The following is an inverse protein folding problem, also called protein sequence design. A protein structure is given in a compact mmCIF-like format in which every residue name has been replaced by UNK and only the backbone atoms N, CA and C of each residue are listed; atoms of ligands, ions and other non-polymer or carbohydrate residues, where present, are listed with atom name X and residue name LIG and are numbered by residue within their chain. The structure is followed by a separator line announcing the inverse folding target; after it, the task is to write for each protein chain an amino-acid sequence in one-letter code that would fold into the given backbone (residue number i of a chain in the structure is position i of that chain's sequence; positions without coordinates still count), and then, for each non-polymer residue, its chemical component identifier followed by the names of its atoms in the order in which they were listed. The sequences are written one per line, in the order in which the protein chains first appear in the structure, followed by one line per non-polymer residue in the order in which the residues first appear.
data_IF_380322696118
#
_entry.id   IF_380322696118
#
_cell.length_a   1.000
_cell.length_b   1.000
_cell.length_c   1.000
_cell.angle_alpha   90.00
_cell.angle_beta   90.00
_cell.angle_gamma   90.00
#
_symmetry.space_group_name_H-M   'P 1'
#
loop_
_entity.id
_entity.type
_entity.pdbx_description
1 polymer ?
#
# COMPACT_ATOMS: atom_id res chain seq x y z
N UNK A 1 11.54 -4.12 -14.29
CA UNK A 1 10.38 -3.46 -15.82
C UNK A 1 11.69 -3.57 -16.52
N UNK A 2 12.77 -2.74 -16.55
CA UNK A 2 13.68 -2.04 -17.41
C UNK A 2 14.51 -3.23 -18.38
N UNK A 3 15.01 -4.42 -17.75
CA UNK A 3 15.63 -5.33 -18.25
C UNK A 3 14.40 -6.23 -19.02
N UNK A 4 13.26 -6.56 -18.89
CA UNK A 4 12.13 -7.32 -20.15
C UNK A 4 12.43 -6.41 -21.27
N UNK A 5 12.02 -4.58 -21.27
CA UNK A 5 12.24 -3.87 -22.28
C UNK A 5 13.09 -4.05 -23.62
N UNK A 6 14.83 -4.15 -22.97
CA UNK A 6 15.39 -4.30 -23.81
C UNK A 6 16.06 -5.72 -23.73
N UNK A 7 15.40 -6.91 -23.52
CA UNK A 7 15.95 -8.09 -24.12
C UNK A 7 16.68 -8.47 -25.20
N UNK A 8 16.43 -7.58 -26.28
CA UNK A 8 17.27 -7.62 -27.66
C UNK A 8 18.97 -7.03 -27.59
N UNK A 9 18.76 -6.36 -26.62
CA UNK A 9 19.93 -4.96 -26.01
C UNK A 9 20.84 -5.89 -25.07
N UNK A 10 20.43 -6.29 -24.40
CA UNK A 10 21.33 -7.17 -23.28
C UNK A 10 21.79 -8.66 -24.22
N UNK A 11 21.05 -8.93 -25.07
CA UNK A 11 21.34 -10.50 -25.43
C UNK A 11 22.49 -9.93 -26.36
N UNK A 12 22.52 -8.47 -27.21
CA UNK A 12 23.38 -8.14 -28.34
C UNK A 12 25.20 -7.98 -27.12
N UNK A 13 24.60 -7.35 -26.10
CA UNK A 13 25.73 -7.03 -25.24
C UNK A 13 26.59 -8.19 -24.58
N UNK A 14 25.87 -9.49 -24.72
CA UNK A 14 26.06 -10.64 -24.01
C UNK A 14 26.08 -10.45 -22.27
N UNK A 15 25.15 -9.65 -21.94
CA UNK A 15 25.37 -9.19 -20.67
C UNK A 15 24.76 -9.91 -19.73
N UNK A 16 23.92 -10.84 -20.30
CA UNK A 16 22.69 -11.90 -19.38
C UNK A 16 23.36 -12.17 -18.21
N UNK A 17 24.50 -12.89 -18.16
CA UNK A 17 25.73 -13.66 -16.48
C UNK A 17 25.21 -12.41 -15.88
N UNK A 18 25.91 -11.02 -16.27
CA UNK A 18 25.56 -10.20 -15.20
C UNK A 18 24.17 -9.54 -14.50
N UNK A 19 23.05 -9.52 -15.44
CA UNK A 19 21.62 -9.56 -15.09
C UNK A 19 21.60 -10.51 -14.22
N UNK A 20 21.32 -11.65 -14.60
CA UNK A 20 21.21 -12.73 -13.59
C UNK A 20 22.04 -13.12 -12.53
N UNK A 21 23.33 -12.54 -11.65
CA UNK A 21 23.71 -12.37 -11.04
C UNK A 21 23.37 -11.24 -10.02
N UNK A 22 23.09 -10.45 -10.80
CA UNK A 22 22.69 -8.99 -10.23
C UNK A 22 20.95 -9.28 -9.69
N UNK A 23 20.13 -10.39 -10.74
CA UNK A 23 19.10 -10.46 -10.18
C UNK A 23 18.79 -11.28 -8.84
N UNK A 24 19.61 -12.47 -9.08
CA UNK A 24 19.64 -13.54 -7.87
C UNK A 24 20.24 -12.84 -7.13
N UNK A 25 21.14 -12.15 -6.66
CA UNK A 25 21.84 -11.59 -5.68
C UNK A 25 20.52 -10.24 -4.84
N UNK A 26 19.44 -9.60 -5.91
CA UNK A 26 18.70 -9.10 -5.06
C UNK A 26 17.53 -9.72 -4.39
N UNK A 27 16.94 -11.43 -5.22
CA UNK A 27 16.03 -12.44 -4.89
C UNK A 27 16.95 -13.31 -3.64
N UNK A 28 18.24 -12.98 -3.32
CA UNK A 28 18.26 -13.84 -2.36
C UNK A 28 18.54 -12.94 -1.03
N UNK A 29 18.53 -11.59 -0.93
CA UNK A 29 18.01 -10.58 0.15
C UNK A 29 16.60 -10.32 0.33
N UNK A 30 15.54 -10.33 -0.75
CA UNK A 30 14.44 -10.18 -0.26
C UNK A 30 13.91 -11.52 0.06
N UNK A 31 14.40 -12.65 -0.63
CA UNK A 31 14.03 -14.00 0.31
C UNK A 31 14.34 -13.70 1.93
N UNK A 32 15.51 -13.70 1.87
CA UNK A 32 15.94 -14.04 3.60
C UNK A 32 15.02 -12.43 4.39
N UNK A 33 15.00 -11.05 4.06
CA UNK A 33 14.30 -10.00 4.32
C UNK A 33 12.62 -11.04 4.64
N UNK A 34 12.01 -11.72 3.62
CA UNK A 34 10.72 -12.27 3.40
C UNK A 34 10.73 -13.41 4.20
N UNK A 35 11.62 -14.15 4.88
CA UNK A 35 11.65 -15.12 5.85
C UNK A 35 11.67 -14.53 7.29
N UNK A 36 12.27 -13.38 7.84
CA UNK A 36 12.42 -12.41 8.76
C UNK A 36 11.25 -12.15 8.80
N UNK A 37 10.65 -11.44 7.46
CA UNK A 37 9.07 -10.63 8.27
C UNK A 37 8.03 -11.59 8.32
N UNK A 38 8.31 -12.96 7.90
CA UNK A 38 7.22 -14.09 7.77
C UNK A 38 7.09 -14.61 9.19
N UNK A 39 8.06 -14.57 9.80
CA UNK A 39 8.07 -15.00 11.34
C UNK A 39 7.80 -13.92 12.03
N UNK A 40 7.87 -12.71 12.08
CA UNK A 40 7.69 -11.46 12.84
C UNK A 40 6.16 -11.46 12.61
N UNK A 41 5.18 -11.41 11.52
CA UNK A 41 4.27 -11.30 10.74
C UNK A 41 3.08 -12.99 12.11
N UNK A 42 4.00 -14.04 11.87
CA UNK A 42 3.36 -15.06 12.46
C UNK A 42 3.76 -15.05 14.35
N UNK A 43 4.55 -14.38 14.68
CA UNK A 43 5.01 -14.31 16.25
C UNK A 43 3.41 -13.10 16.06
N UNK A 44 3.14 -12.17 15.65
CA UNK A 44 2.22 -11.08 15.94
C UNK A 44 1.08 -11.63 15.94
N UNK A 45 0.67 -12.35 14.51
CA UNK A 45 -0.91 -12.92 14.58
C UNK A 45 -0.94 -13.95 16.09
N UNK A 46 0.04 -15.03 15.59
CA UNK A 46 -0.20 -15.88 16.59
C UNK A 46 -0.11 -15.34 18.36
N UNK A 47 0.23 -14.14 18.66
CA UNK A 47 0.15 -13.47 20.00
C UNK A 47 -1.07 -12.79 20.10
N UNK A 48 -1.43 -11.78 19.22
CA UNK A 48 -2.79 -11.35 18.72
C UNK A 48 -4.16 -12.30 19.02
N UNK A 49 -3.64 -13.52 18.63
CA UNK A 49 -4.88 -14.77 18.43
C UNK A 49 -5.18 -15.32 20.55
N UNK A 50 -3.99 -15.23 20.71
CA UNK A 50 -3.56 -15.66 22.20
C UNK A 50 -4.71 -14.74 23.27
N UNK A 51 -3.57 -13.41 23.01
CA UNK A 51 -4.99 -12.27 23.52
C UNK A 51 -6.11 -12.34 23.42
N UNK A 52 -6.66 -12.38 21.86
CA UNK A 52 -8.37 -12.38 21.44
C UNK A 52 -8.58 -13.70 22.65
N UNK A 53 -8.58 -14.80 22.54
CA UNK A 53 -9.08 -15.96 23.16
C UNK A 53 -8.64 -15.62 24.71
N UNK A 54 -7.66 -15.15 25.25
CA UNK A 54 -7.81 -15.13 26.87
C UNK A 54 -8.54 -13.65 27.23
N UNK A 55 -8.51 -12.75 26.12
CA UNK A 55 -9.53 -12.17 26.57
C UNK A 55 -11.46 -12.23 26.81
N UNK A 56 -11.61 -12.99 25.63
CA UNK A 56 -13.01 -13.72 25.94
C UNK A 56 -12.73 -14.48 26.66
N UNK A 57 -11.97 -15.59 27.70
CA UNK A 57 -12.61 -16.79 28.43
C UNK A 57 -12.68 -15.37 29.61
N UNK A 58 -11.59 -14.25 29.56
CA UNK A 58 -11.66 -13.34 31.00
C UNK A 58 -13.08 -12.74 30.96
N UNK A 59 -13.47 -12.54 30.05
CA UNK A 59 -14.61 -11.65 29.77
C UNK A 59 -15.76 -12.59 30.36
N UNK A 60 -15.91 -13.66 29.90
CA UNK A 60 -16.97 -14.47 30.15
C UNK A 60 -16.90 -15.11 31.55
N UNK A 61 -15.31 -14.95 32.65
CA UNK A 61 -15.38 -15.55 33.55
C UNK A 61 -15.73 -14.58 34.37
N UNK A 62 -15.55 -13.06 34.51
CA UNK A 62 -16.19 -12.23 34.79
C UNK A 62 -17.69 -11.75 35.00
N UNK A 63 -18.38 -11.76 33.37
CA UNK A 63 -19.72 -11.99 33.23
C UNK A 63 -20.33 -12.84 34.14
N UNK A 64 -19.80 -14.23 34.00
CA UNK A 64 -20.61 -15.72 34.57
C UNK A 64 -20.72 -15.07 36.68
N UNK A 65 -19.29 -14.75 37.23
CA UNK A 65 -19.46 -14.07 38.29
C UNK A 65 -20.48 -12.87 38.67
N UNK A 66 -20.75 -12.28 37.66
CA UNK A 66 -21.73 -11.02 37.84
C UNK A 66 -22.81 -11.45 37.63
N UNK A 67 -23.30 -12.51 36.81
CA UNK A 67 -24.44 -13.97 36.70
C UNK A 67 -24.95 -14.09 37.85
N UNK A 68 -23.97 -14.88 38.46
CA UNK A 68 -24.14 -15.17 39.63
C UNK A 68 -24.49 -14.58 41.14
N UNK A 69 -24.08 -12.66 40.95
CA UNK A 69 -24.59 -11.85 41.54
C UNK A 69 -25.89 -10.99 41.86
N UNK A 70 -26.72 -11.98 40.55
CA UNK A 70 -27.91 -11.17 39.85
C UNK A 70 -27.79 -9.81 39.15
N UNK A 71 -26.57 -9.24 38.90
CA UNK A 71 -26.58 -8.15 38.42
C UNK A 71 -26.59 -8.09 36.95
N UNK A 72 -26.69 -9.06 36.26
CA UNK A 72 -27.13 -8.89 35.10
C UNK A 72 -27.77 -10.62 34.41
N UNK A 73 -28.03 -10.26 33.18
CA UNK A 73 -28.66 -10.94 32.16
C UNK A 73 -27.62 -12.28 31.46
N UNK A 74 -27.92 -13.36 31.35
CA UNK A 74 -27.08 -13.62 30.01
C UNK A 74 -27.28 -13.20 28.70
N UNK A 75 -28.25 -12.93 29.10
CA UNK A 75 -28.14 -11.76 27.19
C UNK A 75 -27.33 -10.45 27.45
N UNK A 76 -27.32 -9.97 28.20
CA UNK A 76 -26.35 -8.83 28.32
C UNK A 76 -25.20 -9.38 28.60
N UNK A 77 -24.27 -10.15 28.67
CA UNK A 77 -23.02 -10.90 28.56
C UNK A 77 -23.07 -11.10 26.82
N UNK A 78 -23.97 -11.68 26.68
CA UNK A 78 -23.79 -12.05 24.99
C UNK A 78 -23.83 -10.72 23.99
N UNK A 79 -24.62 -9.65 24.49
CA UNK A 79 -24.79 -8.56 23.76
C UNK A 79 -23.44 -8.23 23.81
N UNK A 80 -22.96 -7.62 24.87
CA UNK A 80 -21.87 -6.99 25.22
C UNK A 80 -20.80 -7.57 24.66
N UNK A 81 -20.20 -9.08 24.06
CA UNK A 81 -19.50 -10.03 23.88
C UNK A 81 -19.95 -9.92 22.31
N UNK A 82 -20.82 -9.65 21.40
CA UNK A 82 -21.23 -9.42 20.25
C UNK A 82 -20.87 -7.55 19.70
N UNK A 83 -21.37 -6.80 21.09
CA UNK A 83 -20.54 -5.67 20.43
C UNK A 83 -19.18 -4.95 20.39
N UNK A 84 -18.18 -5.84 21.58
CA UNK A 84 -17.05 -5.79 21.21
C UNK A 84 -15.95 -6.45 19.76
N UNK A 85 -16.73 -7.61 19.20
CA UNK A 85 -16.28 -8.13 18.32
C UNK A 85 -16.78 -7.68 17.08
N UNK A 86 -18.14 -6.60 16.86
CA UNK A 86 -18.52 -6.28 15.61
C UNK A 86 -17.37 -4.78 15.32
N UNK A 87 -17.61 -4.12 16.75
CA UNK A 87 -16.89 -2.31 16.98
C UNK A 87 -15.55 -2.96 16.80
N UNK A 88 -14.36 -4.09 16.82
CA UNK A 88 -13.12 -4.45 16.59
C UNK A 88 -12.74 -4.59 15.45
N UNK A 89 -13.82 -5.48 14.99
CA UNK A 89 -13.82 -6.01 12.99
C UNK A 89 -13.71 -4.51 12.32
N UNK A 90 -15.09 -3.96 12.61
CA UNK A 90 -15.36 -2.80 12.11
C UNK A 90 -14.45 -1.43 12.27
N UNK A 91 -14.21 -1.51 13.16
CA UNK A 91 -13.08 -0.11 13.24
C UNK A 91 -11.43 -0.84 12.56
N UNK A 92 -11.11 -2.30 12.94
CA UNK A 92 -9.69 -2.74 11.88
C UNK A 92 -10.15 -2.50 10.62
N UNK A 93 -11.07 -2.99 9.95
CA UNK A 93 -11.47 -2.73 8.55
C UNK A 93 -10.96 -1.31 8.08
N UNK A 94 -12.03 -0.27 8.79
CA UNK A 94 -11.51 1.08 8.95
C UNK A 94 -10.44 1.94 8.79
N UNK A 95 -9.46 1.05 9.33
CA UNK A 95 -8.30 1.45 9.66
C UNK A 95 -7.36 1.06 8.48
N UNK A 96 -7.44 -0.28 8.21
CA UNK A 96 -7.13 -0.67 7.14
C UNK A 96 -7.31 0.05 5.48
N UNK A 97 -8.22 0.84 5.56
CA UNK A 97 -8.14 1.60 4.22
C UNK A 97 -7.64 2.92 4.07
N UNK A 98 -6.64 3.31 5.47
CA UNK A 98 -6.27 4.56 5.66
C UNK A 98 -4.67 4.85 4.59
N UNK A 99 -4.17 3.58 4.64
CA UNK A 99 -3.64 3.74 3.36
C UNK A 99 -3.54 3.98 2.08
N UNK A 100 -4.58 3.26 1.66
CA UNK A 100 -5.29 3.74 0.02
C UNK A 100 -5.70 4.97 0.01
N UNK A 101 -6.50 5.32 1.07
CA UNK A 101 -6.94 7.33 1.17
C UNK A 101 -5.44 8.14 1.24
N UNK A 102 -4.57 7.63 1.69
CA UNK A 102 -2.71 8.06 1.85
C UNK A 102 -2.40 7.99 0.75
N UNK A 103 -2.48 6.90 -0.53
CA UNK A 103 -1.99 6.88 -1.94
C UNK A 103 -3.13 7.61 -2.66
N UNK A 104 -4.14 7.55 -2.63
CA UNK A 104 -5.15 8.37 -3.38
C UNK A 104 -4.72 10.06 -3.29
N UNK A 105 -4.53 10.49 -1.99
CA UNK A 105 -4.32 12.05 -1.78
C UNK A 105 -2.92 12.48 -2.59
N UNK A 106 -1.88 11.34 -2.36
CA UNK A 106 -0.60 11.69 -3.19
C UNK A 106 -0.59 11.74 -4.49
N UNK A 107 -1.31 10.68 -5.11
CA UNK A 107 -1.51 10.25 -6.40
C UNK A 107 -2.30 11.72 -7.55
N UNK A 108 -3.43 12.45 -6.33
CA UNK A 108 -4.61 13.66 -6.86
C UNK A 108 -3.32 14.72 -7.04
N UNK A 109 -2.47 14.77 -5.57
CA UNK A 109 -1.21 16.04 -5.67
C UNK A 109 -0.52 15.83 -6.78
N UNK A 110 -0.36 14.90 -7.36
CA UNK A 110 0.98 14.45 -8.22
C UNK A 110 -0.14 15.07 -9.61
N UNK A 111 -1.16 14.49 -10.07
CA UNK A 111 -2.09 15.35 -11.06
C UNK A 111 -2.24 16.93 -11.26
N UNK A 112 -2.58 17.03 -10.02
CA UNK A 112 -2.80 18.29 -9.86
C UNK A 112 -1.83 19.10 -10.20
N UNK A 113 -0.53 19.53 -9.66
CA UNK A 113 0.86 19.98 -9.97
C UNK A 113 0.81 19.63 -11.06
N UNK A 114 0.41 18.55 -12.09
CA UNK A 114 1.24 17.92 -13.39
C UNK A 114 0.48 19.55 -14.15
N UNK A 115 -0.92 19.08 -13.92
CA UNK A 115 -1.86 20.43 -14.38
C UNK A 115 -1.78 22.14 -14.18
N UNK A 116 -1.49 22.18 -13.14
CA UNK A 116 -1.50 23.52 -12.82
C UNK A 116 -0.02 23.94 -13.19
N UNK A 117 1.18 23.13 -13.37
CA UNK A 117 2.46 23.35 -14.12
C UNK A 117 2.34 24.45 -15.33
N UNK A 118 3.10 25.89 -15.44
CA UNK A 118 3.10 26.52 -16.65
C UNK A 118 4.33 25.95 -17.35
N UNK A 119 4.56 25.78 -18.81
CA UNK A 119 5.18 25.06 -19.29
C UNK A 119 5.85 26.27 -20.14
N UNK A 120 7.19 26.26 -19.74
CA UNK A 120 7.24 27.26 -20.72
C UNK A 120 7.81 27.71 -22.05
N UNK A 121 7.69 26.73 -22.69
CA UNK A 121 6.72 26.91 -23.82
C UNK A 121 5.24 26.62 -23.68
N UNK A 122 4.39 27.26 -23.93
CA UNK A 122 2.83 26.98 -24.01
C UNK A 122 2.32 26.73 -25.32
N UNK A 123 2.16 25.66 -25.58
CA UNK A 123 1.47 25.57 -27.13
C UNK A 123 -0.16 26.28 -26.66
N UNK A 124 -0.67 25.98 -25.97
CA UNK A 124 -1.91 26.35 -26.16
C UNK A 124 -1.87 28.12 -26.40
N UNK A 125 -0.83 28.72 -26.39
CA UNK A 125 -0.96 30.42 -26.37
C UNK A 125 -1.09 30.76 -28.19
N UNK A 126 -2.02 31.39 -28.12
CA UNK A 126 -2.17 31.23 -29.63
C UNK A 126 -1.04 32.92 -30.13
N UNK A 127 -0.96 33.74 -29.13
CA UNK A 127 0.06 34.69 -29.03
C UNK A 127 1.28 34.96 -29.88
N UNK A 128 1.80 33.54 -30.55
CA UNK A 128 2.84 33.46 -31.39
C UNK A 128 1.73 34.26 -33.07
N UNK A 129 3.15 34.65 -33.59
CA UNK A 129 3.08 34.79 -35.21
C UNK A 129 2.82 33.54 -36.32
N UNK A 130 1.72 33.50 -37.00
CA UNK A 130 1.45 32.07 -37.58
C UNK A 130 1.57 32.42 -39.14
N UNK A 131 2.84 32.36 -39.67
CA UNK A 131 3.50 32.10 -41.16
C UNK A 131 2.73 31.57 -42.15
N UNK A 132 1.90 31.95 -42.75
CA UNK A 132 1.00 31.16 -44.04
C UNK A 132 1.95 30.78 -45.03
N UNK A 133 3.05 31.11 -45.23
CA UNK A 133 4.21 30.81 -46.42
C UNK A 133 5.86 31.03 -46.12
N UNK A 134 6.05 30.05 -45.68
CA UNK A 134 7.44 30.36 -45.43
C UNK A 134 8.58 29.70 -46.61
N UNK A 135 9.50 30.11 -47.22
CA UNK A 135 10.67 29.53 -47.65
C UNK A 135 11.63 29.31 -46.73
N UNK A 136 11.75 27.90 -46.73
CA UNK A 136 12.94 27.56 -45.35
C UNK A 136 13.83 27.65 -45.42
N UNK A 137 14.56 28.30 -45.34
CA UNK A 137 16.07 29.13 -45.07
C UNK A 137 16.26 28.96 -43.68
N UNK A 138 16.50 27.33 -43.05
CA UNK A 138 17.07 27.26 -41.74
C UNK A 138 18.71 27.59 -41.18
N UNK A 139 18.75 28.89 -40.76
CA UNK A 139 20.37 28.96 -40.44
C UNK A 139 20.55 28.73 -38.68
N UNK A 140 21.52 27.74 -38.45
CA UNK A 140 21.65 27.94 -36.41
C UNK A 140 22.80 28.71 -36.96
N UNK A 141 22.49 29.84 -35.51
CA UNK A 141 23.94 30.50 -34.67
C UNK A 141 24.34 29.87 -33.32
#
# INVERSE_FOLDING_TARGET
GMALANVRTVASLTAEQQVVTKYGSLLQAHSDAGVRHSIAIGFNTGFSMFVLYGSYGLAFWYGYRMLENGQISLQDIITVLYAVIWTGRGLSNSFGSLPDIQKGDRAAAVVMKLVDRQSSINPKDRSGDHCVFSKGAIEMK
#
